data_IF_715492559830
#
_entry.id   IF_715492559830
#
_cell.length_a   1.000
_cell.length_b   1.000
_cell.length_c   1.000
_cell.angle_alpha   90.00
_cell.angle_beta   90.00
_cell.angle_gamma   90.00
#
_symmetry.space_group_name_H-M   'P 1'
#
loop_
_entity.id
_entity.type
_entity.pdbx_description
1 polymer ?
#
# COMPACT_ATOMS: atom_id res chain seq x y z
N UNK A 1 -38.03 -5.82 -0.38
CA UNK A 1 -37.87 -4.73 -0.52
C UNK A 1 -36.25 -4.62 -0.67
N UNK A 2 -36.01 -4.31 -1.90
CA UNK A 2 -33.92 -4.59 -2.44
C UNK A 2 -33.61 -3.27 -2.06
N UNK A 3 -32.65 -2.91 -1.21
CA UNK A 3 -32.22 -1.84 -0.91
C UNK A 3 -30.43 -1.84 -2.02
N UNK A 4 -30.76 -1.50 -3.43
CA UNK A 4 -29.82 -1.22 -4.51
C UNK A 4 -28.78 -0.50 -3.24
N UNK A 5 -27.76 -1.41 -3.49
CA UNK A 5 -25.91 -0.62 -3.21
C UNK A 5 -25.66 0.38 -4.04
N UNK A 6 -26.07 2.09 -4.32
CA UNK A 6 -25.48 2.74 -4.63
C UNK A 6 -23.96 2.61 -4.83
N UNK A 7 -23.21 1.94 -5.58
CA UNK A 7 -21.43 1.81 -5.98
C UNK A 7 -20.73 3.43 -5.93
N UNK A 8 -20.80 3.78 -5.09
CA UNK A 8 -20.41 5.91 -5.11
C UNK A 8 -18.83 5.45 -6.86
N UNK A 9 -18.55 6.43 -7.12
CA UNK A 9 -17.34 6.61 -7.69
C UNK A 9 -16.31 5.99 -7.22
N UNK A 10 -15.43 5.01 -8.60
CA UNK A 10 -13.97 4.63 -7.76
C UNK A 10 -12.95 5.57 -7.19
N UNK A 11 -12.53 5.48 -6.64
CA UNK A 11 -11.48 6.04 -5.74
C UNK A 11 -10.30 5.65 -7.12
N UNK A 12 -9.60 6.58 -7.60
CA UNK A 12 -8.45 6.67 -8.26
C UNK A 12 -7.05 6.72 -8.15
N UNK A 13 -6.08 5.69 -7.60
CA UNK A 13 -4.41 6.38 -7.48
C UNK A 13 -4.20 6.13 -8.32
N UNK A 14 -2.59 7.17 -8.68
CA UNK A 14 -1.21 6.92 -9.76
C UNK A 14 -0.33 7.32 -8.52
N UNK A 15 -0.03 6.34 -8.50
CA UNK A 15 1.64 5.76 -8.33
C UNK A 15 2.83 5.85 -9.10
N UNK A 16 3.76 6.96 -8.99
CA UNK A 16 4.73 7.07 -9.73
C UNK A 16 6.30 6.16 -8.32
N UNK A 17 6.98 5.83 -8.63
CA UNK A 17 8.07 5.42 -8.09
C UNK A 17 9.35 5.95 -8.88
N UNK A 18 10.79 6.80 -8.51
CA UNK A 18 11.66 6.95 -8.78
C UNK A 18 12.63 6.34 -7.85
N UNK A 19 13.53 5.62 -8.73
CA UNK A 19 14.46 5.40 -7.82
C UNK A 19 15.69 5.91 -6.90
N UNK A 20 15.88 5.71 -5.74
CA UNK A 20 16.97 6.35 -5.52
C UNK A 20 18.23 5.92 -5.49
N UNK A 21 18.40 5.04 -4.32
CA UNK A 21 19.24 3.81 -4.21
C UNK A 21 18.77 2.51 -4.44
N UNK A 22 20.06 1.41 -4.58
CA UNK A 22 19.50 -0.51 -4.81
C UNK A 22 18.31 -0.72 -3.21
N UNK A 23 17.05 -0.74 -4.05
CA UNK A 23 15.81 -1.52 -2.81
C UNK A 23 15.29 -0.30 -2.16
N UNK A 24 15.88 1.02 -2.70
CA UNK A 24 15.23 2.66 -1.97
C UNK A 24 14.48 3.03 -3.27
N UNK A 25 13.17 3.50 -2.87
CA UNK A 25 12.80 4.46 -3.76
C UNK A 25 11.72 5.43 -3.11
N UNK A 26 11.62 6.76 -3.86
CA UNK A 26 10.41 7.69 -3.18
C UNK A 26 8.96 7.42 -4.26
N UNK A 27 8.58 7.91 -3.64
CA UNK A 27 6.94 7.44 -3.93
C UNK A 27 6.54 8.66 -3.99
N UNK A 28 5.43 8.60 -4.68
CA UNK A 28 4.28 9.80 -4.91
C UNK A 28 3.19 9.29 -5.38
N UNK A 29 2.28 9.09 -4.62
CA UNK A 29 0.90 8.96 -4.62
C UNK A 29 -0.29 9.95 -5.01
N UNK A 30 -0.82 10.14 -6.16
CA UNK A 30 -1.96 10.92 -6.34
C UNK A 30 -3.27 10.09 -6.24
N UNK A 31 -4.42 10.71 -4.51
CA UNK A 31 -5.29 9.91 -4.73
C UNK A 31 -6.45 11.02 -5.07
N UNK A 32 -7.45 10.56 -6.19
CA UNK A 32 -8.86 11.43 -6.37
C UNK A 32 -9.74 10.43 -5.91
N UNK A 33 -10.86 11.08 -4.92
CA UNK A 33 -11.66 10.85 -4.49
C UNK A 33 -13.39 11.43 -5.56
N UNK A 34 -14.06 10.93 -5.16
CA UNK A 34 -15.68 11.21 -5.58
C UNK A 34 -15.93 12.83 -5.22
N UNK A 35 -15.69 13.78 -6.26
CA UNK A 35 -15.75 15.01 -5.87
C UNK A 35 -14.75 16.00 -6.43
N UNK A 36 -13.49 15.36 -7.18
CA UNK A 36 -12.50 16.08 -7.88
C UNK A 36 -11.76 16.56 -7.17
N UNK A 37 -11.90 16.24 -5.50
CA UNK A 37 -10.75 16.75 -4.48
C UNK A 37 -9.68 15.05 -4.78
N UNK A 38 -7.87 16.18 -4.88
CA UNK A 38 -6.88 15.24 -4.74
C UNK A 38 -6.15 15.47 -3.55
N UNK A 39 -5.84 14.66 -2.96
CA UNK A 39 -4.72 13.93 -2.13
C UNK A 39 -3.27 13.84 -2.70
N UNK A 40 -2.28 14.30 -2.08
CA UNK A 40 -0.69 13.93 -3.24
C UNK A 40 -0.17 13.46 -1.51
N UNK A 41 0.61 12.50 -1.76
CA UNK A 41 1.69 11.88 -0.25
C UNK A 41 2.38 11.61 -1.13
N UNK A 42 3.89 11.80 -0.68
CA UNK A 42 5.24 11.60 -0.77
C UNK A 42 6.23 11.03 0.18
N UNK A 43 7.06 9.97 0.05
CA UNK A 43 7.20 9.31 1.15
C UNK A 43 8.25 8.24 0.60
N UNK A 44 9.28 7.67 1.24
CA UNK A 44 10.23 6.51 0.61
C UNK A 44 9.65 5.53 1.55
N UNK A 45 10.15 4.49 0.06
CA UNK A 45 9.95 2.96 0.36
C UNK A 45 10.85 2.40 0.49
N UNK A 46 11.32 1.11 1.04
CA UNK A 46 12.65 0.55 1.15
C UNK A 46 12.36 -0.80 1.41
N UNK A 47 13.17 -1.50 0.56
CA UNK A 47 12.72 -3.15 0.53
C UNK A 47 14.09 -3.67 1.29
N UNK A 48 13.38 -4.56 2.55
CA UNK A 48 14.56 -4.88 3.02
C UNK A 48 14.70 -6.28 3.07
N UNK A 49 15.93 -6.82 3.56
CA UNK A 49 17.66 -6.17 3.86
C UNK A 49 17.91 -5.16 2.95
N UNK A 50 18.23 -3.96 3.85
CA UNK A 50 19.11 -3.09 3.17
C UNK A 50 20.12 -2.41 3.95
N UNK A 51 21.25 -2.18 4.33
CA UNK A 51 22.66 -2.28 5.03
C UNK A 51 22.33 -0.70 5.30
N UNK A 52 21.76 -0.22 4.80
CA UNK A 52 22.04 1.57 5.01
C UNK A 52 21.06 2.51 6.24
N UNK A 53 21.56 3.95 5.91
CA UNK A 53 20.67 4.71 7.01
C UNK A 53 19.13 4.45 6.47
N UNK A 54 19.12 4.34 5.46
CA UNK A 54 17.89 4.58 4.62
C UNK A 54 16.48 3.83 5.24
N UNK A 55 17.10 2.11 6.48
CA UNK A 55 16.74 1.68 6.73
C UNK A 55 15.82 2.42 7.86
N UNK A 56 16.52 3.60 8.53
CA UNK A 56 15.88 4.38 9.88
C UNK A 56 14.89 5.65 9.02
N UNK A 57 15.11 5.93 7.89
CA UNK A 57 14.20 6.53 7.51
C UNK A 57 13.12 6.37 6.16
N UNK A 58 12.89 5.50 6.50
CA UNK A 58 12.20 5.07 5.13
C UNK A 58 10.74 4.87 5.99
N UNK A 59 9.83 5.62 5.11
CA UNK A 59 8.09 5.56 5.87
C UNK A 59 7.42 4.58 5.41
N UNK A 60 7.67 3.81 4.30
CA UNK A 60 7.05 2.50 4.13
C UNK A 60 8.28 1.46 4.05
N UNK A 61 8.85 0.45 4.92
CA UNK A 61 9.25 -0.98 4.34
C UNK A 61 8.42 -1.92 4.25
N UNK A 62 9.21 -2.91 3.55
CA UNK A 62 8.86 -4.15 2.75
C UNK A 62 9.45 -5.06 2.88
N UNK A 63 9.38 -6.51 2.92
CA UNK A 63 9.97 -7.77 2.74
C UNK A 63 9.46 -8.88 2.52
N UNK A 64 9.97 -9.53 1.80
CA UNK A 64 9.54 -10.83 1.19
C UNK A 64 9.38 -12.05 2.47
N UNK A 65 8.52 -12.25 3.00
CA UNK A 65 8.15 -13.25 4.42
C UNK A 65 6.75 -13.67 4.06
N UNK A 66 6.70 -14.79 4.50
CA UNK A 66 5.83 -15.80 4.91
C UNK A 66 5.59 -15.96 6.38
N UNK A 67 6.67 -15.75 6.94
CA UNK A 67 6.16 -16.01 8.65
C UNK A 67 5.29 -14.52 9.35
N UNK A 68 3.92 -15.28 9.99
CA UNK A 68 3.10 -14.08 10.27
C UNK A 68 3.66 -12.68 11.26
N UNK A 69 4.45 -12.80 12.53
CA UNK A 69 5.22 -12.07 12.69
C UNK A 69 6.38 -11.44 11.95
N UNK A 70 6.77 -11.19 10.88
CA UNK A 70 7.82 -10.46 10.11
C UNK A 70 7.06 -9.14 10.42
N UNK A 71 6.00 -8.21 9.86
CA UNK A 71 5.73 -7.39 9.80
C UNK A 71 5.52 -6.49 10.88
N UNK A 72 5.70 -7.37 12.35
CA UNK A 72 5.50 -6.52 13.38
C UNK A 72 7.00 -6.73 14.35
N UNK A 73 7.84 -7.63 13.89
CA UNK A 73 9.25 -7.81 14.34
C UNK A 73 9.98 -6.48 13.76
N UNK A 74 9.57 -6.00 12.27
CA UNK A 74 10.56 -5.33 11.37
C UNK A 74 10.02 -3.53 11.94
N UNK A 75 8.32 -3.50 12.04
CA UNK A 75 8.23 -2.57 12.83
C UNK A 75 8.69 -1.94 14.21
N UNK A 76 9.12 -3.39 15.08
CA UNK A 76 9.58 -3.06 16.28
C UNK A 76 10.94 -2.77 16.06
N UNK A 77 11.80 -3.03 14.51
CA UNK A 77 13.21 -2.39 14.86
C UNK A 77 13.27 -1.42 13.82
N UNK A 78 12.63 -0.84 13.28
CA UNK A 78 12.47 0.66 12.96
C UNK A 78 11.38 1.15 13.16
N UNK A 79 11.30 1.94 14.82
CA UNK A 79 9.88 2.42 14.96
C UNK A 79 9.49 3.96 14.12
N UNK A 80 10.55 4.13 13.20
CA UNK A 80 10.29 5.59 12.05
C UNK A 80 9.42 5.03 11.34
N UNK A 81 9.33 3.72 10.65
CA UNK A 81 8.43 3.15 9.44
C UNK A 81 6.73 3.31 10.24
N UNK A 82 6.15 3.85 9.33
CA UNK A 82 4.58 4.22 9.42
C UNK A 82 3.93 2.87 8.48
N UNK A 83 4.53 2.46 7.73
CA UNK A 83 4.15 1.38 7.07
C UNK A 83 4.68 0.08 7.18
N UNK A 84 4.24 -0.99 7.53
CA UNK A 84 5.77 -2.07 7.18
C UNK A 84 4.95 -3.59 6.58
N UNK A 85 5.24 -3.76 5.57
CA UNK A 85 4.53 -4.75 4.87
C UNK A 85 5.93 -6.17 4.77
N UNK A 86 5.10 -7.54 5.10
CA UNK A 86 5.69 -8.59 4.91
C UNK A 86 4.93 -9.26 3.97
N UNK A 87 5.20 -9.77 2.81
CA UNK A 87 4.12 -10.57 1.84
C UNK A 87 4.95 -11.95 1.44
N UNK A 88 4.20 -12.46 0.83
CA UNK A 88 4.53 -13.52 -0.05
C UNK A 88 3.02 -14.43 -0.78
N UNK A 89 3.40 -14.47 -1.90
CA UNK A 89 2.42 -15.06 -2.81
C UNK A 89 1.41 -14.31 -2.77
N UNK A 90 -0.03 -14.54 -2.13
CA UNK A 90 -1.20 -13.85 -2.41
C UNK A 90 -1.73 -12.83 -1.05
N UNK A 91 -0.45 -13.45 -0.20
CA UNK A 91 -0.71 -12.72 1.30
C UNK A 91 0.25 -11.39 1.73
N UNK A 92 -0.54 -10.46 2.15
CA UNK A 92 0.49 -9.39 2.52
C UNK A 92 0.17 -9.24 3.96
N UNK A 93 0.83 -8.62 4.85
CA UNK A 93 1.10 -8.66 6.13
C UNK A 93 1.31 -7.20 6.58
N UNK A 94 0.55 -6.21 7.33
CA UNK A 94 1.02 -4.66 7.35
C UNK A 94 0.98 -4.50 8.34
N UNK A 95 1.76 -3.76 9.21
CA UNK A 95 1.35 -3.00 9.94
C UNK A 95 1.45 -2.10 9.91
N UNK A 96 0.23 -1.01 10.47
CA UNK A 96 -0.09 0.19 10.05
C UNK A 96 -0.14 1.37 11.13
N UNK A 97 0.42 2.41 11.15
CA UNK A 97 1.02 3.80 11.83
C UNK A 97 1.92 3.28 13.37
N UNK A 98 1.56 4.04 14.29
CA UNK A 98 2.84 3.84 15.53
C UNK A 98 2.14 3.10 16.32
N UNK A 99 0.38 2.72 16.40
CA UNK A 99 0.59 1.75 17.29
C UNK A 99 0.33 0.51 16.89
N UNK A 100 0.82 0.18 15.13
CA UNK A 100 0.86 -0.68 15.09
C UNK A 100 -0.12 -1.76 14.40
N UNK A 101 -1.57 -1.26 14.22
CA UNK A 101 -2.43 -1.51 13.52
C UNK A 101 -2.51 -2.80 12.69
N UNK A 102 -2.82 -4.00 13.03
CA UNK A 102 -2.22 -5.31 12.06
C UNK A 102 -3.50 -5.30 10.96
N UNK A 103 -2.93 -5.34 9.68
CA UNK A 103 -3.90 -5.94 8.51
C UNK A 103 -3.47 -6.39 7.86
N UNK A 104 -4.22 -7.66 7.07
CA UNK A 104 -3.88 -8.84 6.28
C UNK A 104 -4.78 -8.42 4.90
N UNK A 105 -4.02 -8.27 4.11
CA UNK A 105 -4.59 -7.96 2.51
C UNK A 105 -4.14 -9.53 1.74
N UNK A 106 -4.99 -10.13 1.05
CA UNK A 106 -5.30 -11.25 0.42
C UNK A 106 -5.89 -11.12 -1.28
N UNK A 107 -5.11 -11.41 -2.38
CA UNK A 107 -5.70 -11.24 -3.59
C UNK A 107 -7.08 -11.87 -3.81
N UNK A 108 -7.92 -11.67 -4.74
CA UNK A 108 -9.47 -11.80 -4.48
C UNK A 108 -9.24 -13.25 -5.17
N UNK A 109 -8.52 -13.44 -6.27
CA UNK A 109 -8.28 -15.04 -6.95
C UNK A 109 -7.49 -16.14 -6.20
N UNK A 110 -7.93 -16.70 -5.69
CA UNK A 110 -7.33 -17.93 -5.34
C UNK A 110 -6.37 -18.61 -6.34
N UNK A 111 -6.12 -18.24 -7.79
CA UNK A 111 -6.06 -19.31 -8.67
C UNK A 111 -4.23 -19.64 -7.80
N UNK A 112 -3.82 -20.76 -7.97
CA UNK A 112 -2.84 -21.51 -7.59
C UNK A 112 -1.39 -20.27 -8.02
N UNK A 113 -0.85 -19.75 -7.50
CA UNK A 113 0.19 -18.87 -8.25
C UNK A 113 0.18 -17.91 -8.72
N UNK A 114 -1.18 -17.09 -8.13
CA UNK A 114 -1.32 -15.84 -9.02
C UNK A 114 -0.98 -14.78 -8.34
N UNK A 115 -0.07 -13.89 -8.63
CA UNK A 115 0.57 -12.72 -8.25
C UNK A 115 -0.32 -11.81 -8.12
N UNK A 116 -0.61 -10.77 -7.15
CA UNK A 116 -1.60 -9.59 -7.26
C UNK A 116 -0.81 -9.19 -8.31
N UNK A 117 -2.21 -8.26 -9.29
CA UNK A 117 -1.88 -7.46 -10.36
C UNK A 117 -0.93 -6.10 -10.38
N UNK A 118 -1.57 -5.79 -8.95
CA UNK A 118 -0.90 -4.67 -8.28
C UNK A 118 -0.27 -5.45 -7.23
N UNK A 119 2.13 -4.91 -7.03
CA UNK A 119 2.58 -5.48 -6.64
C UNK A 119 2.45 -5.15 -4.84
N UNK A 120 3.07 -5.68 -4.37
CA UNK A 120 2.72 -5.97 -2.24
C UNK A 120 3.34 -4.37 -2.18
N UNK A 121 4.39 -3.66 -2.14
CA UNK A 121 5.00 -2.58 -2.09
C UNK A 121 3.94 -1.41 -2.39
N UNK A 122 3.74 -1.59 -3.53
CA UNK A 122 2.49 -0.38 -3.99
C UNK A 122 1.24 -0.12 -2.75
N UNK A 123 0.54 -1.75 -2.48
CA UNK A 123 0.05 -1.82 -1.62
C UNK A 123 0.26 -1.00 -0.34
N UNK A 124 1.57 -1.48 0.22
CA UNK A 124 2.39 -0.63 1.18
C UNK A 124 1.94 0.91 0.89
N UNK A 125 2.41 1.25 0.12
CA UNK A 125 2.42 2.86 -0.37
C UNK A 125 0.95 3.54 -0.22
N UNK A 126 0.17 2.19 -0.91
CA UNK A 126 -1.55 3.22 -0.73
C UNK A 126 -1.91 3.16 0.66
N UNK A 127 -1.60 2.41 1.83
CA UNK A 127 -2.11 2.26 2.90
C UNK A 127 -1.13 3.48 3.73
N UNK A 128 0.47 3.69 3.27
CA UNK A 128 0.59 4.74 3.83
C UNK A 128 -0.42 6.26 3.78
N UNK A 129 0.06 6.39 2.29
CA UNK A 129 -1.09 7.49 1.60
C UNK A 129 -2.54 7.40 2.34
N UNK A 130 -2.88 6.87 2.57
CA UNK A 130 -4.62 6.71 2.97
C UNK A 130 -4.33 6.78 4.69
N UNK A 131 -3.47 6.67 5.75
CA UNK A 131 -2.64 7.35 6.83
C UNK A 131 -2.45 8.72 6.77
N UNK A 132 -1.80 9.19 5.98
CA UNK A 132 -1.12 10.36 5.92
C UNK A 132 -2.46 11.35 5.61
N UNK A 133 -3.48 10.69 4.91
CA UNK A 133 -4.98 11.41 4.45
C UNK A 133 -6.03 11.64 5.69
N UNK A 134 -5.09 10.81 7.00
CA UNK A 134 -6.35 10.53 8.20
C UNK A 134 -7.49 9.83 8.35
N UNK A 135 -7.31 9.30 7.15
CA UNK A 135 -8.44 7.37 7.12
C UNK A 135 -8.17 6.63 8.11
N UNK A 136 -9.23 6.27 8.76
CA UNK A 136 -8.99 5.49 9.74
C UNK A 136 -9.39 3.75 9.15
N UNK A 137 -8.69 2.82 9.94
CA UNK A 137 -8.70 0.99 9.46
C UNK A 137 -9.57 0.70 10.80
N UNK A 138 -10.93 1.07 10.19
CA UNK A 138 -12.26 0.11 10.51
C UNK A 138 -13.24 -0.33 10.70
N UNK A 139 -13.84 0.62 9.31
CA UNK A 139 -14.99 0.78 8.31
C UNK A 139 -14.77 1.69 7.18
N UNK A 140 -13.88 1.47 6.63
CA UNK A 140 -13.63 2.96 4.94
C UNK A 140 -15.17 3.06 4.73
N UNK A 141 -16.21 4.41 5.06
CA UNK A 141 -15.29 5.43 4.77
C UNK A 141 -15.66 6.66 6.13
N UNK A 142 -14.38 7.00 6.78
CA UNK A 142 -14.70 8.48 7.56
C UNK A 142 -13.37 8.77 7.03
N UNK A 143 -12.66 8.99 5.86
CA UNK A 143 -11.54 10.52 5.72
C UNK A 143 -12.79 11.77 5.75
N UNK A 144 -12.24 12.79 6.38
CA UNK A 144 -12.96 14.30 6.74
C UNK A 144 -13.12 14.70 5.21
N UNK A 145 -13.44 14.49 4.12
CA UNK A 145 -13.94 15.03 2.66
C UNK A 145 -15.09 14.33 2.09
N UNK A 146 -15.80 15.60 3.11
CA UNK A 146 -17.48 15.63 3.11
C UNK A 146 -18.31 14.51 3.47
N UNK A 147 -20.12 14.62 3.61
CA UNK A 147 -20.40 13.87 4.02
C UNK A 147 -21.13 12.75 3.05
N UNK A 148 -20.48 11.69 2.83
CA UNK A 148 -20.40 10.49 1.85
C UNK A 148 -20.31 8.88 2.65
N UNK A 149 -21.20 8.48 2.71
CA UNK A 149 -20.91 6.94 2.81
C UNK A 149 -20.92 6.44 1.93
N UNK A 150 -19.51 6.07 1.21
CA UNK A 150 -19.02 5.07 0.54
C UNK A 150 -18.12 3.79 1.00
N UNK A 151 -18.58 3.11 0.72
CA UNK A 151 -17.81 1.61 0.74
C UNK A 151 -17.01 1.46 -0.27
N UNK A 152 -15.64 0.72 -0.01
CA UNK A 152 -14.72 0.40 -0.57
C UNK A 152 -15.31 -0.28 -1.65
N UNK A 153 -14.89 -0.34 -3.26
CA UNK A 153 -15.56 -0.79 -4.32
C UNK A 153 -14.43 -2.37 -4.04
N UNK A 154 -15.62 -3.20 -3.82
CA UNK A 154 -14.89 -4.98 -4.28
C UNK A 154 -14.51 -5.10 -5.68
N UNK A 155 -13.15 -4.72 -6.22
CA UNK A 155 -12.64 -5.29 -8.15
C UNK A 155 -12.73 -3.38 -8.10
N UNK A 156 -11.24 -2.74 -7.90
CA UNK A 156 -10.66 -1.83 -9.20
C UNK A 156 -9.45 -2.81 -9.95
N UNK A 157 -10.09 -2.37 -11.44
CA UNK A 157 -8.81 -2.95 -11.89
C UNK A 157 -8.15 -1.24 -11.67
N UNK A 158 -6.75 -1.12 -11.66
CA UNK A 158 -6.05 -0.31 -11.81
C UNK A 158 -5.56 -0.89 -14.06
N UNK A 159 -5.92 0.68 -14.04
CA UNK A 159 -5.21 0.81 -15.92
C UNK A 159 -3.78 -0.25 -15.85
N UNK A 160 -3.91 -0.81 -16.94
CA UNK A 160 -2.51 -1.69 -17.30
C UNK A 160 -1.81 0.00 -18.16
N UNK A 161 -0.48 0.28 -17.18
CA UNK A 161 0.08 1.10 -18.12
C UNK A 161 1.27 1.25 -16.88
N UNK A 162 2.48 0.19 -16.96
CA UNK A 162 3.28 0.64 -16.66
C UNK A 162 4.73 0.75 -17.46
N UNK A 163 5.13 1.98 -18.00
CA UNK A 163 5.98 1.55 -18.72
C UNK A 163 7.37 1.43 -18.02
N UNK A 164 8.21 0.49 -18.66
CA UNK A 164 9.03 0.05 -18.39
C UNK A 164 10.11 0.18 -17.64
N UNK A 165 10.75 -0.67 -16.61
CA UNK A 165 11.78 -1.13 -16.02
C UNK A 165 12.43 -2.65 -16.37
N UNK A 166 13.31 -2.59 -17.22
CA UNK A 166 14.18 -3.25 -18.08
C UNK A 166 14.67 -4.16 -16.74
N UNK A 167 14.84 -5.70 -17.39
CA UNK A 167 15.87 -6.94 -16.91
C UNK A 167 17.03 -6.19 -16.27
N UNK A 168 17.52 -6.15 -15.51
CA UNK A 168 19.24 -6.78 -14.89
C UNK A 168 19.51 -8.00 -15.39
N UNK A 169 19.96 -8.75 -15.95
CA UNK A 169 20.89 -9.76 -15.71
C UNK A 169 21.33 -10.51 -14.57
N UNK A 170 21.44 -11.99 -14.07
CA UNK A 170 22.00 -12.33 -12.93
C UNK A 170 23.67 -12.16 -13.47
N UNK A 171 24.46 -11.69 -12.86
CA UNK A 171 25.89 -12.54 -13.22
C UNK A 171 26.27 -12.88 -11.74
#
# INVERSE_FOLDING_TARGET
>A
MTVASAVGPPVTAVVTATPEARGVVRVRVAVRGPGATEFVDEHVRVAVPVASAWARLGDVLHAESAAPWHAARLGARHPGALVVAAHHGHVCRLRVGPSGTPLVLRTARLLRGARPEVPWPVWASLAHTFLAAGCRYGGWPRCGWGPGRGRWPPRGRVPAAWPGGSSLARR
#
